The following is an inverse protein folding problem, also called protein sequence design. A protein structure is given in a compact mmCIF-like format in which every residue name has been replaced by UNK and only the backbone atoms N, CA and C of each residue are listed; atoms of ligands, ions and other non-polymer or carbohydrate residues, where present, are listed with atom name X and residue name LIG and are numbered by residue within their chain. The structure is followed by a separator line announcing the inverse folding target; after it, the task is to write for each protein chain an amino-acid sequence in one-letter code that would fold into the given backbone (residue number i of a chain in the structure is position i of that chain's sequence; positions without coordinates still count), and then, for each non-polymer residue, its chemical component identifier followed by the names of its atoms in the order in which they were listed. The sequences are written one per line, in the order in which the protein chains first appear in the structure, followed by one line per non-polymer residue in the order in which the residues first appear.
data_IF_162106224976
#
_entry.id   IF_162106224976
#
_cell.length_a   1.000
_cell.length_b   1.000
_cell.length_c   1.000
_cell.angle_alpha   90.00
_cell.angle_beta   90.00
_cell.angle_gamma   90.00
#
_symmetry.space_group_name_H-M   'P 1'
#
loop_
_entity.id
_entity.type
_entity.pdbx_description
1 polymer ?
#
# COMPACT_ATOMS: atom_id res chain seq x y z
N UNK A 1 15.69 32.26 31.46
CA UNK A 1 15.79 32.11 30.38
C UNK A 1 14.36 33.00 28.98
N UNK A 2 13.83 33.88 29.60
CA UNK A 2 12.78 34.88 29.16
C UNK A 2 13.57 35.90 28.11
N UNK A 3 14.82 36.29 29.03
CA UNK A 3 15.40 37.34 28.60
C UNK A 3 15.78 36.88 26.81
N UNK A 4 16.40 36.01 26.24
CA UNK A 4 17.17 35.85 25.30
C UNK A 4 16.02 35.12 24.33
N UNK A 5 14.53 34.57 24.81
CA UNK A 5 13.60 34.31 23.68
C UNK A 5 12.82 35.81 23.15
N UNK A 6 13.19 36.79 24.22
CA UNK A 6 12.61 38.47 24.04
C UNK A 6 13.32 39.03 23.14
N UNK A 7 14.87 38.55 22.97
CA UNK A 7 15.46 39.59 22.41
C UNK A 7 15.88 38.85 20.55
N UNK A 8 15.51 37.21 20.30
CA UNK A 8 15.37 36.99 19.17
C UNK A 8 14.20 37.08 18.89
N UNK A 9 13.14 37.42 19.24
CA UNK A 9 11.72 38.16 18.39
C UNK A 9 11.92 39.41 18.44
N UNK A 10 12.97 40.39 19.05
CA UNK A 10 13.06 41.75 18.86
C UNK A 10 14.29 41.82 16.82
N UNK A 11 14.90 40.94 17.16
CA UNK A 11 15.82 40.92 16.06
C UNK A 11 15.27 40.23 14.76
N UNK A 12 14.49 39.11 15.20
CA UNK A 12 13.67 38.75 14.24
C UNK A 12 12.46 39.87 13.13
N UNK A 13 12.05 41.00 14.46
CA UNK A 13 11.35 42.33 13.82
C UNK A 13 12.32 43.14 12.72
N UNK A 14 13.19 42.80 13.08
CA UNK A 14 14.18 44.01 12.17
C UNK A 14 14.68 43.40 10.53
N UNK A 15 14.58 42.06 10.82
CA UNK A 15 14.98 40.92 9.46
C UNK A 15 13.55 40.47 9.43
N UNK A 16 12.57 41.09 9.40
CA UNK A 16 11.23 40.60 8.73
C UNK A 16 11.16 39.57 8.12
N UNK A 17 11.56 40.02 6.44
CA UNK A 17 11.06 38.93 5.08
C UNK A 17 12.57 37.98 5.30
N UNK A 18 13.62 38.06 5.56
CA UNK A 18 14.57 36.79 6.02
C UNK A 18 14.24 35.62 6.78
N UNK A 19 13.74 36.30 8.31
CA UNK A 19 13.08 35.25 9.04
C UNK A 19 11.98 34.41 8.65
N UNK A 20 10.99 35.40 8.46
CA UNK A 20 9.51 34.66 7.84
C UNK A 20 9.89 33.79 6.69
N UNK A 21 10.48 33.65 5.65
CA UNK A 21 11.48 33.03 4.44
C UNK A 21 11.39 31.66 5.36
N UNK A 22 12.98 32.04 6.02
CA UNK A 22 13.36 30.77 7.29
C UNK A 22 12.31 29.83 7.64
N UNK A 23 11.41 30.36 8.78
CA UNK A 23 10.53 29.97 9.39
C UNK A 23 9.09 29.28 8.04
N UNK A 24 8.45 30.05 7.10
CA UNK A 24 7.94 29.43 6.12
C UNK A 24 8.64 28.30 5.41
N UNK A 25 9.86 28.11 4.90
CA UNK A 25 10.24 26.87 4.12
C UNK A 25 10.54 25.76 5.13
N UNK A 26 11.14 25.86 6.71
CA UNK A 26 11.18 24.77 7.62
C UNK A 26 9.93 24.01 8.10
N UNK A 27 8.66 25.24 7.98
CA UNK A 27 7.54 24.79 8.20
C UNK A 27 6.70 23.95 7.27
N UNK A 28 7.07 24.50 5.69
CA UNK A 28 6.75 23.64 4.46
C UNK A 28 7.47 22.65 4.48
N UNK A 29 8.86 22.47 4.47
CA UNK A 29 9.37 21.08 5.18
C UNK A 29 8.52 19.81 5.95
N UNK A 30 8.30 20.45 7.09
CA UNK A 30 8.21 19.39 7.81
C UNK A 30 6.09 19.52 7.77
N UNK A 31 5.78 19.92 7.00
CA UNK A 31 4.23 19.84 6.74
C UNK A 31 4.40 18.76 5.44
N UNK A 32 5.43 19.03 4.62
CA UNK A 32 5.73 17.96 3.50
C UNK A 32 6.03 16.78 3.82
N UNK A 33 7.07 16.34 4.65
CA UNK A 33 7.37 15.70 5.34
C UNK A 33 6.51 14.75 6.27
N UNK A 34 5.16 15.35 6.86
CA UNK A 34 4.36 14.64 7.54
C UNK A 34 3.23 14.14 6.63
N UNK A 35 3.24 15.15 5.34
CA UNK A 35 2.25 14.67 4.81
C UNK A 35 2.84 13.55 3.58
N UNK A 36 3.99 12.96 3.55
CA UNK A 36 4.57 11.99 2.98
C UNK A 36 5.20 11.10 3.12
N UNK A 37 4.65 11.02 4.84
CA UNK A 37 4.96 9.87 5.60
C UNK A 37 3.17 9.44 6.15
N UNK A 38 1.87 10.13 5.99
CA UNK A 38 0.97 9.88 6.08
C UNK A 38 0.70 9.25 4.60
N UNK A 39 0.90 9.73 3.62
CA UNK A 39 0.41 8.82 2.22
C UNK A 39 1.27 7.55 2.43
N UNK A 40 2.51 7.79 2.80
CA UNK A 40 3.15 6.20 2.47
C UNK A 40 2.57 4.93 3.44
N UNK A 41 2.18 5.74 4.85
CA UNK A 41 1.34 4.99 5.70
C UNK A 41 0.05 4.76 5.43
N UNK A 42 -0.79 5.35 4.42
CA UNK A 42 -2.18 4.79 3.97
C UNK A 42 -1.76 3.74 2.69
N UNK A 43 -0.88 4.41 1.89
CA UNK A 43 -0.64 3.39 0.51
C UNK A 43 -0.06 2.13 0.77
N UNK A 44 1.09 2.06 2.00
CA UNK A 44 1.69 0.78 2.44
C UNK A 44 0.75 -0.07 3.59
N UNK A 45 -0.17 0.18 4.07
CA UNK A 45 -0.93 -0.12 5.15
C UNK A 45 -2.57 -0.61 4.35
N UNK A 46 -2.88 -0.14 2.87
CA UNK A 46 -4.08 -1.39 2.84
C UNK A 46 -3.73 -2.61 2.33
N UNK A 47 -2.87 -3.10 2.15
CA UNK A 47 -2.33 -4.42 2.36
C UNK A 47 -2.25 -4.92 3.43
N UNK A 48 -1.70 -4.59 3.87
CA UNK A 48 -1.61 -4.73 6.61
C UNK A 48 -2.98 -5.25 6.44
N UNK A 49 -3.90 -4.24 6.21
CA UNK A 49 -5.32 -4.02 6.67
C UNK A 49 -5.97 -5.25 5.79
N UNK A 50 -5.82 -4.84 4.29
CA UNK A 50 -6.81 -6.75 3.87
C UNK A 50 -6.07 -7.92 4.60
N UNK A 51 -5.27 -8.10 4.51
CA UNK A 51 -4.40 -9.70 4.83
C UNK A 51 -4.69 -10.05 6.46
N UNK A 52 -4.94 -9.08 7.49
CA UNK A 52 -5.45 -8.98 8.73
C UNK A 52 -6.82 -9.16 8.28
N UNK A 53 -7.64 -8.53 7.64
CA UNK A 53 -9.28 -8.59 6.82
C UNK A 53 -9.28 -10.66 6.97
N UNK A 54 -8.42 -10.43 5.58
CA UNK A 54 -8.20 -11.85 5.23
C UNK A 54 -7.50 -13.42 5.67
N UNK A 55 -7.83 -12.97 7.27
CA UNK A 55 -7.39 -14.04 8.39
C UNK A 55 -6.01 -14.78 8.07
N UNK A 56 -5.44 -13.69 7.51
CA UNK A 56 -3.44 -13.80 7.22
C UNK A 56 -3.11 -14.75 6.02
N UNK A 57 -2.21 -15.32 6.37
CA UNK A 57 -1.44 -16.26 4.80
C UNK A 57 -2.07 -17.45 4.92
N UNK A 58 -2.90 -16.96 3.75
CA UNK A 58 -3.72 -18.20 2.80
C UNK A 58 -2.86 -19.10 1.95
N UNK A 59 -2.08 -20.07 1.88
CA UNK A 59 -1.79 -20.80 0.78
C UNK A 59 -2.27 -21.50 -0.14
N UNK A 60 -2.69 -21.26 -1.61
CA UNK A 60 -3.52 -22.39 -2.31
C UNK A 60 -2.29 -23.57 -2.72
N UNK A 61 -2.30 -24.62 -2.77
CA UNK A 61 -2.16 -25.73 -3.38
C UNK A 61 -2.56 -26.48 -4.45
N UNK A 62 -2.52 -26.25 -5.59
CA UNK A 62 -2.46 -27.20 -6.52
C UNK A 62 -1.55 -28.47 -6.51
N UNK A 63 -2.80 -29.56 -6.62
CA UNK A 63 -2.09 -30.88 -6.71
C UNK A 63 -2.90 -32.03 -7.44
N UNK A 64 -1.83 -33.09 -8.02
CA UNK A 64 -2.56 -33.74 -8.72
C UNK A 64 -3.60 -34.37 -7.60
N UNK A 65 -4.65 -35.04 -8.28
CA UNK A 65 -6.03 -36.04 -8.18
C UNK A 65 -5.46 -36.95 -7.17
N UNK A 66 -4.45 -37.32 -7.33
CA UNK A 66 -3.89 -39.27 -6.81
C UNK A 66 -3.35 -38.51 -5.36
N UNK A 67 -2.98 -37.16 -5.15
CA UNK A 67 -1.54 -36.53 -4.17
C UNK A 67 -2.84 -36.25 -2.55
N UNK A 68 -2.74 -37.11 -1.67
CA UNK A 68 -3.80 -36.62 -0.38
C UNK A 68 -3.42 -35.18 0.11
N UNK A 69 -3.92 -34.72 -0.12
CA UNK A 69 -4.38 -32.83 0.16
C UNK A 69 -4.63 -32.61 2.06
N UNK A 70 -5.17 -33.88 2.19
CA UNK A 70 -5.39 -34.30 3.20
C UNK A 70 -4.71 -33.84 4.60
N UNK A 71 -3.19 -34.24 4.27
CA UNK A 71 -2.02 -34.46 5.12
C UNK A 71 -1.45 -32.91 5.71
N UNK A 72 -1.30 -32.20 4.75
CA UNK A 72 -1.46 -30.63 5.26
C UNK A 72 -2.30 -30.28 6.54
N UNK A 73 -3.32 -30.57 6.50
CA UNK A 73 -3.95 -29.72 7.90
C UNK A 73 -3.60 -30.42 9.07
N UNK A 74 -2.72 -31.55 8.95
CA UNK A 74 -2.03 -31.75 10.35
C UNK A 74 -0.77 -31.69 10.52
N UNK A 75 -0.32 -30.44 9.18
CA UNK A 75 1.22 -29.75 9.48
C UNK A 75 1.16 -28.93 10.47
N UNK A 76 2.37 -29.05 11.42
CA UNK A 76 2.55 -27.90 12.58
C UNK A 76 2.07 -26.63 12.20
N UNK A 77 1.91 -25.59 12.89
CA UNK A 77 1.10 -24.01 12.11
C UNK A 77 0.46 -23.73 11.42
N UNK A 78 -0.61 -24.94 10.87
CA UNK A 78 -1.63 -25.27 9.58
C UNK A 78 -3.02 -24.67 10.77
N UNK A 79 -3.34 -24.06 10.45
CA UNK A 79 -4.60 -23.06 11.54
C UNK A 79 -5.97 -23.74 11.10
N UNK A 80 -6.13 -23.62 9.93
CA UNK A 80 -7.02 -23.95 9.03
C UNK A 80 -7.19 -24.45 7.82
N UNK A 81 -7.21 -25.66 7.50
CA UNK A 81 -7.98 -26.24 6.06
C UNK A 81 -9.50 -25.99 5.06
N UNK A 82 -9.06 -25.82 4.47
CA UNK A 82 -10.59 -25.88 2.96
C UNK A 82 -10.31 -26.63 2.27
N UNK A 83 -11.66 -27.21 1.61
CA UNK A 83 -11.22 -28.43 0.51
C UNK A 83 -10.40 -29.60 0.59
N UNK A 84 -10.63 -30.19 -0.28
CA UNK A 84 -10.01 -30.03 -1.94
C UNK A 84 -11.29 -29.74 -2.58
N UNK A 85 -10.59 -28.39 -3.29
CA UNK A 85 -11.49 -28.20 -4.09
C UNK A 85 -11.23 -28.52 -5.25
N UNK A 86 -12.32 -29.30 -6.54
CA UNK A 86 -11.72 -29.69 -7.84
C UNK A 86 -11.51 -28.23 -8.52
N UNK A 87 -10.46 -28.11 -9.47
CA UNK A 87 -10.40 -27.21 -10.66
C UNK A 87 -9.97 -27.85 -11.80
N UNK A 88 -10.29 -27.31 -13.14
CA UNK A 88 -10.38 -27.50 -14.42
C UNK A 88 -9.90 -26.45 -14.97
N UNK A 89 -8.39 -26.58 -15.83
CA UNK A 89 -7.70 -25.63 -16.93
C UNK A 89 -8.94 -25.66 -18.15
N UNK A 90 -8.98 -24.06 -17.75
CA UNK A 90 -9.22 -22.80 -18.74
C UNK A 90 -8.61 -22.43 -19.38
N UNK A 91 -8.43 -22.11 -20.98
CA UNK A 91 -8.18 -21.49 -21.44
C UNK A 91 -8.76 -20.13 -22.15
N UNK A 92 -8.44 -18.99 -21.57
CA UNK A 92 -9.01 -17.69 -22.01
C UNK A 92 -8.41 -17.58 -23.16
N UNK A 93 -9.17 -17.00 -24.05
CA UNK A 93 -8.81 -16.49 -25.86
C UNK A 93 -9.14 -15.00 -25.39
N UNK A 94 -8.01 -14.04 -25.73
CA UNK A 94 -8.34 -12.93 -25.92
C UNK A 94 -9.28 -12.10 -27.28
N UNK A 95 -10.85 -12.09 -27.02
CA UNK A 95 -11.47 -12.17 -28.67
C UNK A 95 -10.69 -10.47 -28.64
N UNK A 96 -9.13 -9.76 -29.33
CA UNK A 96 -9.55 -8.83 -29.68
C UNK A 96 -10.52 -8.15 -30.75
N UNK A 97 -11.13 -6.96 -30.75
CA UNK A 97 -12.51 -6.93 -31.08
C UNK A 97 -12.27 -6.97 -33.22
N UNK A 98 -12.91 -7.67 -33.01
CA UNK A 98 -13.37 -7.89 -34.49
C UNK A 98 -13.44 -6.35 -35.22
N UNK A 99 -13.08 -5.20 -35.63
CA UNK A 99 -13.28 -4.35 -36.61
C UNK A 99 -13.61 -4.99 -38.06
N UNK A 100 -15.42 -4.97 -37.70
CA UNK A 100 -16.00 -5.47 -38.70
C UNK A 100 -15.49 -3.77 -39.82
N UNK A 101 -15.30 -4.12 -40.84
CA UNK A 101 -16.19 -3.91 -41.86
C UNK A 101 -15.81 -2.10 -41.93
N UNK A 102 -15.11 -1.05 -42.41
CA UNK A 102 -15.59 -0.20 -43.23
C UNK A 102 -13.98 0.11 -44.12
N UNK A 103 -14.41 0.25 -45.37
CA UNK A 103 -13.20 0.51 -46.56
C UNK A 103 -12.99 -0.92 -47.43
N UNK A 104 -13.55 -1.20 -48.23
CA UNK A 104 -13.84 -0.02 -49.71
C UNK A 104 -15.11 -1.10 -50.75
N UNK A 105 -15.88 -0.59 -50.93
CA UNK A 105 -16.74 -0.70 -52.16
C UNK A 105 -15.53 -0.07 -53.39
#
# INVERSE_FOLDING_TARGET
MRATVRWVRADLRVHRGEALFLVLATAGIIASLLLAGAFLTYAANPWQRVFTQSSGAHVWIHTKASADAGTLAGLDGVRASSGPFPTAGVTAELVAGQEDDAVDQ
#
